data_IF_139655702205
#
_entry.id   IF_139655702205
#
_cell.length_a   1.000
_cell.length_b   1.000
_cell.length_c   1.000
_cell.angle_alpha   90.00
_cell.angle_beta   90.00
_cell.angle_gamma   90.00
#
_symmetry.space_group_name_H-M   'P 1'
#
loop_
_entity.id
_entity.type
_entity.pdbx_description
1 polymer ?
#
# COMPACT_ATOMS: atom_id res chain seq x y z
N UNK A 1 4.47 -10.79 -10.63
CA UNK A 1 3.24 -9.42 -10.30
C UNK A 1 3.69 -8.65 -9.58
N UNK A 2 3.39 -7.36 -9.13
CA UNK A 2 3.45 -6.58 -8.27
C UNK A 2 2.19 -6.13 -7.60
N UNK A 3 2.30 -5.73 -5.92
CA UNK A 3 1.21 -5.90 -5.22
C UNK A 3 1.42 -4.80 -4.08
N UNK A 4 0.66 -4.10 -3.97
CA UNK A 4 0.91 -2.65 -2.89
C UNK A 4 -0.04 -2.80 -1.98
N UNK A 5 0.35 -2.60 -0.52
CA UNK A 5 -0.79 -1.67 0.55
C UNK A 5 -0.64 -0.20 0.95
N UNK A 6 0.16 0.25 0.24
CA UNK A 6 -0.22 1.81 0.00
C UNK A 6 -1.31 2.73 -0.99
N UNK A 7 -1.66 3.60 -0.86
CA UNK A 7 -3.17 3.82 -1.94
C UNK A 7 -2.38 5.18 -2.93
N UNK A 8 -1.19 5.78 -2.57
CA UNK A 8 -0.92 7.13 -3.39
C UNK A 8 -1.58 8.12 -2.74
N UNK A 9 -1.90 8.36 -1.41
CA UNK A 9 -2.76 9.52 -1.11
C UNK A 9 -2.08 10.84 -1.28
N UNK A 10 -2.89 11.59 -2.15
CA UNK A 10 -2.74 13.01 -2.49
C UNK A 10 -1.59 12.86 -3.18
N UNK A 11 -0.89 12.11 -4.20
CA UNK A 11 0.30 11.95 -4.19
C UNK A 11 0.32 13.26 -5.75
N UNK A 12 -0.51 13.51 -6.51
CA UNK A 12 -0.45 14.86 -7.37
C UNK A 12 -1.80 15.53 -6.89
N UNK A 13 -1.86 16.47 -5.48
CA UNK A 13 -2.94 16.70 -5.49
C UNK A 13 -2.30 18.19 -5.58
N UNK A 14 -2.82 19.36 -6.04
CA UNK A 14 -2.86 20.30 -6.29
C UNK A 14 -4.01 21.82 -5.48
N UNK A 15 -5.04 20.63 -4.83
CA UNK A 15 -6.07 21.38 -4.15
C UNK A 15 -6.33 20.67 -2.77
N UNK A 16 -6.91 21.40 -1.75
CA UNK A 16 -6.99 20.73 -0.84
C UNK A 16 -8.25 19.75 -0.74
N UNK A 17 -9.10 19.66 -1.54
CA UNK A 17 -10.22 19.21 -2.15
C UNK A 17 -9.43 17.29 -2.41
N UNK A 18 -8.29 17.39 -3.18
CA UNK A 18 -8.15 16.08 -3.61
C UNK A 18 -7.21 15.87 -2.49
N UNK A 19 -6.83 16.21 -1.30
CA UNK A 19 -6.32 15.28 -0.20
C UNK A 19 -6.88 13.94 0.19
N UNK A 20 -8.29 14.02 -0.24
CA UNK A 20 -8.53 13.11 0.19
C UNK A 20 -8.47 11.80 -1.05
N UNK A 21 -8.07 12.20 -2.36
CA UNK A 21 -7.69 11.11 -3.68
C UNK A 21 -6.79 10.41 -3.17
N UNK A 22 -7.13 8.96 -3.77
CA UNK A 22 -5.75 8.01 -3.95
C UNK A 22 -5.46 7.78 -5.31
N UNK A 23 -4.35 8.43 -5.36
CA UNK A 23 -4.05 8.06 -7.07
C UNK A 23 -2.96 7.05 -7.43
N UNK A 24 -3.24 6.41 -6.81
CA UNK A 24 -2.78 4.53 -7.01
C UNK A 24 -1.80 4.52 -8.42
N UNK A 25 -2.19 4.91 -9.52
CA UNK A 25 -1.15 5.10 -11.30
C UNK A 25 0.02 5.62 -10.51
N UNK A 26 0.23 6.66 -9.37
CA UNK A 26 1.83 7.31 -8.97
C UNK A 26 1.93 6.75 -7.55
N UNK A 27 1.34 5.92 -7.25
CA UNK A 27 2.21 5.09 -5.98
C UNK A 27 3.61 4.38 -6.25
N UNK A 28 4.08 4.64 -4.64
CA UNK A 28 5.54 4.21 -4.85
C UNK A 28 5.98 2.09 -5.48
N UNK A 29 4.49 1.18 -5.52
CA UNK A 29 5.23 0.11 -6.06
C UNK A 29 4.71 -0.28 -7.16
N UNK A 30 3.22 0.06 -6.98
CA UNK A 30 2.58 -0.79 -8.32
C UNK A 30 2.14 0.79 -9.01
N UNK A 31 2.82 1.81 -8.75
CA UNK A 31 2.39 3.22 -9.77
C UNK A 31 2.58 2.45 -11.52
N UNK A 32 1.95 2.81 -12.17
CA UNK A 32 2.23 2.45 -13.92
C UNK A 32 1.87 3.11 -14.49
N UNK A 33 1.09 4.81 -13.76
CA UNK A 33 0.53 5.36 -15.26
C UNK A 33 1.85 6.37 -15.87
N UNK A 34 3.01 6.42 -15.70
CA UNK A 34 4.03 6.80 -16.01
C UNK A 34 4.90 6.37 -16.15
N UNK A 35 6.17 6.20 -17.17
CA UNK A 35 7.12 5.76 -17.09
C UNK A 35 8.50 5.74 -16.40
N UNK A 36 9.19 5.31 -16.37
CA UNK A 36 10.34 4.73 -15.54
C UNK A 36 11.32 6.47 -15.46
N UNK A 37 11.42 7.19 -16.85
CA UNK A 37 11.67 8.11 -16.91
C UNK A 37 11.64 9.46 -16.40
N UNK A 38 10.15 9.24 -15.84
CA UNK A 38 9.26 10.14 -15.22
C UNK A 38 8.94 9.84 -14.09
N UNK A 39 8.16 8.31 -13.66
CA UNK A 39 7.98 8.65 -12.22
C UNK A 39 9.07 7.34 -11.77
N UNK A 40 9.59 7.17 -10.83
CA UNK A 40 10.09 5.59 -10.46
C UNK A 40 9.22 4.86 -9.16
N UNK A 41 9.15 4.13 -10.21
CA UNK A 41 8.19 3.32 -9.37
C UNK A 41 8.68 1.57 -9.09
N UNK A 42 8.89 0.44 -8.32
CA UNK A 42 9.26 -0.41 -8.33
C UNK A 42 8.20 -1.51 -9.50
N UNK A 43 7.22 -1.12 -9.56
CA UNK A 43 6.90 -1.26 -10.87
C UNK A 43 7.12 -0.94 -12.34
N UNK A 44 7.48 0.09 -12.77
CA UNK A 44 8.47 1.04 -13.57
C UNK A 44 9.62 0.20 -13.69
N UNK A 45 10.52 -0.02 -12.69
CA UNK A 45 11.71 -0.74 -12.67
C UNK A 45 11.39 -2.25 -12.72
N UNK A 46 10.56 -2.93 -12.54
CA UNK A 46 10.26 -4.34 -12.83
C UNK A 46 10.10 -4.39 -14.45
N UNK A 47 9.34 -3.84 -14.55
CA UNK A 47 8.56 -3.51 -16.25
C UNK A 47 9.86 -3.51 -16.88
N UNK A 48 10.61 -2.81 -16.66
CA UNK A 48 11.82 -2.36 -17.34
C UNK A 48 12.59 -3.92 -18.08
N UNK A 49 12.52 -4.91 -16.69
CA UNK A 49 13.36 -5.54 -17.28
C UNK A 49 12.87 -6.98 -17.85
N UNK A 50 11.17 -7.05 -17.52
CA UNK A 50 10.08 -8.21 -17.47
C UNK A 50 8.95 -7.27 -18.48
N UNK A 51 9.04 -7.32 -19.65
CA UNK A 51 7.57 -6.83 -20.65
C UNK A 51 6.35 -7.41 -20.44
N UNK A 52 5.97 -8.51 -19.65
CA UNK A 52 5.10 -9.01 -19.02
C UNK A 52 4.75 -8.89 -18.07
N UNK A 53 4.69 -8.21 -17.09
CA UNK A 53 4.66 -7.94 -15.87
C UNK A 53 3.15 -7.10 -15.49
N UNK A 54 2.51 -7.99 -14.67
CA UNK A 54 1.28 -7.54 -14.23
C UNK A 54 0.48 -6.72 -12.97
N UNK A 55 -0.36 -6.07 -12.51
CA UNK A 55 -0.93 -5.80 -11.92
C UNK A 55 -0.41 -4.44 -11.26
N UNK A 56 0.11 -3.79 -12.09
CA UNK A 56 0.39 -2.53 -11.61
C UNK A 56 -0.90 -1.38 -12.06
N UNK A 57 -1.06 -0.41 -11.24
CA UNK A 57 -1.72 0.73 -11.09
C UNK A 57 -1.88 1.64 -12.17
N UNK A 58 -3.07 2.46 -12.58
CA UNK A 58 -3.59 3.48 -13.53
C UNK A 58 -4.57 4.30 -12.43
N UNK A 59 -4.12 5.88 -13.02
CA UNK A 59 -5.01 6.72 -12.11
C UNK A 59 -5.50 6.86 -11.27
N UNK A 60 -6.22 7.44 -10.55
CA UNK A 60 -7.07 8.12 -9.11
C UNK A 60 -8.56 7.38 -9.27
N UNK A 61 -8.27 6.27 -7.73
CA UNK A 61 -9.95 5.66 -7.60
C UNK A 61 -9.58 4.71 -6.41
N UNK A 62 -11.08 4.04 -6.17
CA UNK A 62 -10.34 3.01 -4.71
C UNK A 62 -10.11 2.19 -4.83
N UNK A 63 -9.92 0.92 -4.03
CA UNK A 63 -8.97 -0.36 -4.18
C UNK A 63 -10.09 -1.23 -5.23
N UNK A 64 -11.16 -0.99 -4.99
CA UNK A 64 -12.46 -2.18 -5.71
C UNK A 64 -12.36 -1.86 -7.31
N UNK A 65 -11.93 -0.86 -7.83
CA UNK A 65 -11.94 -0.60 -9.18
C UNK A 65 -10.80 -1.49 -9.24
N UNK A 66 -11.06 -2.41 -10.08
CA UNK A 66 -9.63 -3.17 -10.62
C UNK A 66 -9.12 -2.49 -11.42
N UNK A 67 -9.71 -1.49 -12.60
CA UNK A 67 -9.15 -0.97 -14.18
C UNK A 67 -8.01 0.08 -13.68
N UNK A 68 -8.27 0.58 -12.28
CA UNK A 68 -7.57 1.89 -12.15
C UNK A 68 -6.32 0.74 -10.90
N UNK A 69 -6.84 0.18 -9.68
CA UNK A 69 -5.89 -0.04 -8.91
C UNK A 69 -5.52 -1.32 -9.23
N UNK A 70 -5.40 -2.42 -10.22
CA UNK A 70 -4.76 -2.77 -10.62
C UNK A 70 -4.74 -4.02 -9.13
N UNK A 71 -3.58 -4.66 -8.53
CA UNK A 71 -3.49 -5.07 -7.80
C UNK A 71 -3.20 -4.85 -6.03
N UNK A 72 -3.23 -3.01 -6.19
CA UNK A 72 -3.21 -2.30 -5.49
C UNK A 72 -4.24 -2.44 -4.11
N UNK A 73 -4.54 -3.25 -3.19
CA UNK A 73 -5.46 -3.21 -1.92
C UNK A 73 -4.88 -2.37 -1.26
N UNK A 74 -4.33 -1.37 -0.97
CA UNK A 74 -4.04 -0.68 -0.45
C UNK A 74 -5.84 0.31 -0.08
N UNK A 75 -5.78 0.41 1.19
CA UNK A 75 -6.93 1.29 1.56
C UNK A 75 -6.45 3.14 2.52
N UNK A 76 -6.46 4.08 2.07
CA UNK A 76 -5.58 5.08 2.97
C UNK A 76 -6.25 5.24 4.52
N UNK A 77 -5.77 5.60 5.17
CA UNK A 77 -6.19 5.59 6.73
C UNK A 77 -6.31 3.42 7.25
N UNK A 78 -5.74 2.91 7.03
CA UNK A 78 -5.98 1.09 7.02
C UNK A 78 -4.67 1.52 8.57
N UNK A 79 -5.26 0.01 9.31
CA UNK A 79 -4.69 -0.29 10.59
C UNK A 79 -4.49 -1.37 10.11
N UNK A 80 -3.40 -2.50 11.20
CA UNK A 80 -2.22 -3.60 10.75
C UNK A 80 -4.28 -4.42 10.90
N UNK A 81 -4.96 -4.15 11.68
CA UNK A 81 -5.96 -5.09 11.54
C UNK A 81 -7.35 -4.98 10.26
N UNK A 82 -7.13 -4.32 9.48
CA UNK A 82 -7.67 -4.35 8.02
C UNK A 82 -6.97 -4.92 7.08
N UNK A 83 -5.38 -5.32 7.56
CA UNK A 83 -4.67 -6.32 6.70
C UNK A 83 -5.02 -7.56 6.24
N UNK A 84 -5.66 -8.92 6.56
CA UNK A 84 -6.31 -9.69 6.64
C UNK A 84 -7.54 -9.48 5.39
N UNK A 85 -8.25 -8.37 5.19
CA UNK A 85 -9.02 -8.34 4.35
C UNK A 85 -8.52 -8.25 3.51
N UNK A 86 -7.97 -7.15 3.35
CA UNK A 86 -6.91 -6.39 2.07
C UNK A 86 -6.56 -7.93 1.29
N UNK A 87 -5.78 -8.46 1.98
CA UNK A 87 -4.86 -10.13 1.64
C UNK A 87 -6.11 -11.08 1.34
N UNK A 88 -7.06 -11.03 1.74
CA UNK A 88 -8.32 -11.79 0.99
C UNK A 88 -8.80 -11.25 -0.31
N UNK A 89 -9.18 -10.10 -0.03
CA UNK A 89 -9.04 -9.05 -1.63
C UNK A 89 -8.53 -9.33 -2.64
N UNK A 90 -7.00 -9.20 -2.39
CA UNK A 90 -5.68 -9.90 -2.94
C UNK A 90 -5.53 -11.16 -3.99
N UNK A 91 -6.14 -11.90 -2.55
CA UNK A 91 -5.88 -13.49 -3.47
C UNK A 91 -6.98 -13.67 -4.51
N UNK A 92 -8.24 -13.40 -4.10
CA UNK A 92 -9.54 -13.41 -4.87
C UNK A 92 -9.82 -12.46 -6.12
N UNK A 93 -8.73 -11.27 -6.29
CA UNK A 93 -8.77 -10.76 -7.50
C UNK A 93 -7.61 -11.45 -7.96
N UNK A 94 -6.61 -11.68 -7.98
CA UNK A 94 -5.52 -12.71 -8.59
C UNK A 94 -5.87 -13.98 -9.13
N UNK A 95 -6.94 -14.75 -8.26
CA UNK A 95 -7.32 -15.79 -9.18
C UNK A 95 -8.77 -15.56 -10.21
N UNK A 96 -9.44 -14.39 -9.76
CA UNK A 96 -10.41 -14.08 -11.11
C UNK A 96 -9.53 -13.52 -12.27
N UNK A 97 -8.31 -13.02 -12.28
CA UNK A 97 -7.71 -12.63 -13.11
C UNK A 97 -7.55 -13.55 -14.32
N UNK A 98 -7.94 -13.67 -15.65
CA UNK A 98 -7.84 -14.90 -16.41
C UNK A 98 -6.44 -15.14 -17.49
N UNK A 99 -5.77 -13.59 -16.90
CA UNK A 99 -3.97 -13.65 -17.55
C UNK A 99 -2.94 -14.06 -16.72
N UNK A 100 -3.09 -14.79 -15.76
CA UNK A 100 -2.49 -14.98 -14.69
C UNK A 100 -2.86 -16.54 -14.66
N UNK A 101 -1.43 -16.72 -14.33
CA UNK A 101 -1.22 -18.15 -13.79
C UNK A 101 -1.28 -18.00 -12.51
N UNK A 102 -2.18 -18.82 -11.79
CA UNK A 102 -1.93 -18.42 -10.04
C UNK A 102 -0.98 -19.41 -9.48
N UNK A 103 -0.90 -20.59 -9.94
CA UNK A 103 0.05 -21.45 -9.50
C UNK A 103 1.52 -21.41 -9.74
N UNK A 104 1.59 -20.65 -10.68
CA UNK A 104 2.69 -20.90 -11.31
C UNK A 104 3.63 -19.24 -11.67
N UNK A 105 2.95 -18.49 -11.68
CA UNK A 105 3.36 -17.41 -11.35
C UNK A 105 4.13 -16.80 -10.30
N UNK A 106 5.01 -15.93 -10.32
CA UNK A 106 5.90 -15.56 -9.57
C UNK A 106 5.14 -14.28 -9.10
N UNK A 107 4.70 -13.77 -7.61
CA UNK A 107 3.91 -12.97 -7.02
C UNK A 107 4.99 -12.03 -6.17
N UNK A 108 5.23 -11.06 -6.12
CA UNK A 108 5.58 -9.87 -5.38
C UNK A 108 4.64 -9.21 -4.62
N UNK A 109 4.32 -9.28 -3.32
CA UNK A 109 3.53 -8.92 -2.69
C UNK A 109 4.15 -7.34 -1.26
N UNK A 110 4.12 -6.48 -1.61
CA UNK A 110 4.57 -5.36 -0.68
C UNK A 110 3.31 -4.87 0.28
N UNK A 111 3.88 -5.23 1.62
CA UNK A 111 3.28 -4.93 2.54
C UNK A 111 3.93 -3.69 3.70
N UNK A 112 3.00 -2.52 3.42
CA UNK A 112 3.83 -1.37 4.69
C UNK A 112 2.42 -0.95 5.12
N UNK A 113 2.55 -1.26 6.66
CA UNK A 113 1.17 -0.82 7.20
C UNK A 113 1.76 -0.72 9.02
N UNK A 114 1.27 0.10 9.75
CA UNK A 114 0.94 0.18 10.93
C UNK A 114 1.50 1.76 11.59
N UNK A 115 1.35 2.47 10.47
CA UNK A 115 2.14 4.14 10.58
C UNK A 115 0.10 5.00 11.46
N UNK A 116 -1.05 4.29 11.31
CA UNK A 116 -2.30 4.39 11.59
C UNK A 116 -2.39 3.37 12.78
N UNK A 117 -1.95 2.71 13.26
CA UNK A 117 -1.61 2.08 14.40
C UNK A 117 -0.97 3.24 15.62
N UNK A 118 0.05 3.19 15.24
CA UNK A 118 0.75 4.19 15.75
C UNK A 118 0.22 5.95 16.32
N UNK A 119 -0.55 5.89 15.31
CA UNK A 119 -1.44 6.87 15.33
C UNK A 119 -2.69 7.35 16.62
N UNK A 120 -3.23 5.40 16.55
CA UNK A 120 -4.44 5.64 17.38
C UNK A 120 -4.02 4.55 18.76
N UNK A 121 -2.62 4.37 18.89
CA UNK A 121 -2.15 3.59 20.01
C UNK A 121 -2.44 3.99 21.41
N UNK A 122 -2.60 5.84 21.50
CA UNK A 122 -3.17 5.96 22.45
C UNK A 122 -4.15 6.14 23.23
N UNK A 123 -5.33 6.01 21.97
CA UNK A 123 -6.44 5.72 22.37
C UNK A 123 -6.95 4.49 22.59
N UNK A 124 -6.27 3.51 21.94
CA UNK A 124 -6.62 2.14 22.52
C UNK A 124 -5.50 1.00 22.07
N UNK A 125 -4.38 0.99 23.22
CA UNK A 125 -3.49 0.00 23.32
C UNK A 125 -3.82 -1.71 22.84
N UNK A 126 -5.01 -2.08 23.27
CA UNK A 126 -5.33 -3.37 23.11
C UNK A 126 -5.75 -3.34 21.67
N UNK A 127 -5.96 -2.66 20.68
CA UNK A 127 -6.53 -2.99 19.35
C UNK A 127 -5.13 -2.07 18.38
N UNK A 128 -4.56 -1.45 18.80
CA UNK A 128 -3.58 -0.57 17.98
C UNK A 128 -2.20 -1.14 18.29
N UNK A 129 -1.98 -1.76 20.04
CA UNK A 129 -1.06 -1.87 20.15
C UNK A 129 -0.10 -2.97 19.61
N UNK A 130 1.41 -2.72 19.89
CA UNK A 130 2.59 -3.59 19.27
C UNK A 130 2.01 -5.46 19.42
N UNK A 131 1.45 -5.67 20.06
CA UNK A 131 0.92 -7.29 20.04
C UNK A 131 0.03 -7.37 19.72
N UNK A 132 -1.39 -6.40 19.54
CA UNK A 132 -2.21 -6.59 18.39
C UNK A 132 -1.61 -6.77 16.50
N UNK A 133 -0.28 -5.50 16.41
CA UNK A 133 -0.02 -5.04 15.35
C UNK A 133 0.89 -6.14 14.73
N UNK A 134 1.41 -7.24 15.48
CA UNK A 134 2.36 -8.27 15.10
C UNK A 134 1.35 -9.25 14.99
N UNK A 135 0.27 -9.81 15.60
CA UNK A 135 -0.94 -10.50 15.63
C UNK A 135 -1.43 -10.94 14.26
N UNK A 136 -1.69 -9.22 13.75
CA UNK A 136 -2.28 -9.36 12.70
C UNK A 136 -1.66 -9.62 11.21
N UNK A 137 -0.33 -9.16 11.61
CA UNK A 137 0.71 -8.59 10.30
C UNK A 137 1.20 -10.82 10.03
N UNK A 138 1.65 -11.33 11.36
CA UNK A 138 1.20 -12.68 11.48
C UNK A 138 -0.11 -13.13 10.38
N UNK A 139 -0.72 -13.23 11.30
CA UNK A 139 -2.26 -13.82 10.39
C UNK A 139 -1.99 -13.90 9.03
N UNK A 140 -1.85 -12.25 8.64
CA UNK A 140 -1.92 -12.07 7.05
C UNK A 140 -0.64 -12.83 6.34
N UNK A 141 0.15 -12.78 7.14
CA UNK A 141 1.46 -13.40 5.97
C UNK A 141 1.06 -15.13 6.48
N UNK A 142 0.63 -15.74 6.96
CA UNK A 142 0.25 -17.08 7.39
C UNK A 142 -0.92 -17.29 6.38
N UNK A 143 -2.03 -16.56 6.23
CA UNK A 143 -3.11 -16.45 5.18
C UNK A 143 -2.72 -16.43 3.71
N UNK A 144 -1.65 -15.59 3.27
CA UNK A 144 -0.90 -15.45 2.07
C UNK A 144 -0.10 -16.60 1.55
N UNK A 145 1.15 -17.32 2.81
CA UNK A 145 1.48 -18.47 2.87
C UNK A 145 0.72 -19.10 2.18
N UNK A 146 -0.46 -19.98 2.83
CA UNK A 146 -1.49 -20.85 2.65
C UNK A 146 -2.31 -20.50 1.61
N UNK A 147 -2.58 -19.20 1.05
CA UNK A 147 -3.59 -19.26 -0.09
C UNK A 147 -3.02 -18.55 -1.40
N UNK A 148 -1.50 -18.27 -1.43
CA UNK A 148 -0.84 -17.53 -2.73
C UNK A 148 0.48 -18.10 -2.75
N UNK A 149 0.69 -19.19 -3.62
CA UNK A 149 1.41 -20.06 -4.17
C UNK A 149 2.73 -19.54 -4.47
N UNK A 150 4.05 -19.12 -4.59
CA UNK A 150 5.08 -18.99 -5.17
C UNK A 150 5.36 -17.21 -5.19
N UNK A 151 4.91 -16.75 -3.84
CA UNK A 151 4.98 -15.46 -2.97
C UNK A 151 6.54 -15.16 -2.69
N UNK A 152 7.11 -13.95 -3.58
CA UNK A 152 7.93 -13.11 -2.20
C UNK A 152 7.28 -12.03 -1.23
N UNK A 153 7.47 -12.34 -0.01
CA UNK A 153 6.79 -11.08 0.50
C UNK A 153 7.43 -9.95 1.01
N UNK A 154 7.65 -8.58 0.67
CA UNK A 154 8.33 -7.65 1.23
C UNK A 154 7.33 -7.09 2.02
N UNK A 155 7.83 -7.07 3.66
CA UNK A 155 7.07 -6.43 4.51
C UNK A 155 8.40 -5.22 5.13
N UNK A 156 7.87 -3.99 4.93
CA UNK A 156 8.03 -2.56 5.16
C UNK A 156 7.23 -2.29 6.84
N UNK A 157 8.15 -1.83 7.87
CA UNK A 157 7.75 -1.55 9.23
C UNK A 157 7.20 -0.15 9.04
N UNK A 158 6.60 0.19 9.95
CA UNK A 158 6.56 2.05 10.24
C UNK A 158 7.11 2.56 10.11
N UNK A 159 7.66 3.84 9.18
CA UNK A 159 8.12 4.41 9.60
C UNK A 159 8.37 4.95 11.38
N UNK A 160 9.67 5.63 11.80
CA UNK A 160 9.68 6.39 12.97
C UNK A 160 9.38 7.54 12.79
N UNK A 161 8.36 7.71 13.72
CA UNK A 161 7.47 9.05 13.88
C UNK A 161 8.34 9.88 14.35
N UNK A 162 9.43 9.94 15.16
CA UNK A 162 10.26 11.23 15.66
C UNK A 162 11.24 11.81 14.28
N UNK A 163 11.17 11.27 13.28
CA UNK A 163 11.59 12.16 11.90
C UNK A 163 10.58 13.32 11.58
N UNK A 164 9.20 13.29 12.19
CA UNK A 164 8.15 14.15 11.87
C UNK A 164 8.51 15.02 12.79
N UNK A 165 9.07 15.07 13.72
CA UNK A 165 9.23 16.09 15.07
C UNK A 165 10.55 17.28 14.26
N UNK A 166 11.29 16.96 13.09
CA UNK A 166 12.18 17.64 12.40
C UNK A 166 11.29 17.96 11.54
N UNK A 167 10.62 18.34 10.95
CA UNK A 167 9.83 18.91 10.39
C UNK A 167 9.15 19.90 10.53
N UNK A 168 8.75 19.86 12.19
CA UNK A 168 7.91 20.87 13.09
C UNK A 168 9.03 22.12 13.41
N UNK A 169 10.30 21.51 13.61
CA UNK A 169 11.44 22.79 14.08
C UNK A 169 11.06 24.35 13.59
N UNK A 170 10.55 24.97 12.62
CA UNK A 170 10.42 26.00 12.38
C UNK A 170 9.11 26.98 11.90
N UNK A 171 8.43 26.33 13.24
CA UNK A 171 7.12 27.15 13.61
C UNK A 171 6.72 27.83 12.64
N UNK A 172 6.18 26.55 11.29
CA UNK A 172 5.77 27.25 10.15
C UNK A 172 4.19 27.11 10.45
N UNK A 173 3.34 28.07 9.94
CA UNK A 173 1.87 28.40 10.37
C UNK A 173 0.79 26.75 9.84
N UNK A 174 1.39 27.00 8.14
CA UNK A 174 0.97 25.45 8.13
C UNK A 174 1.07 24.49 8.62
N UNK A 175 2.29 24.56 9.63
CA UNK A 175 2.16 22.77 10.44
C UNK A 175 1.56 22.94 11.79
N UNK A 176 1.27 24.51 11.94
CA UNK A 176 0.55 24.41 13.60
C UNK A 176 -0.88 24.52 13.23
N UNK A 177 -1.23 25.00 11.75
CA UNK A 177 -2.98 25.09 11.68
C UNK A 177 -3.65 23.75 11.26
N UNK A 178 -2.57 23.17 10.50
CA UNK A 178 -3.22 21.50 9.71
C UNK A 178 -2.68 20.44 10.60
N UNK A 179 -1.61 20.43 11.70
CA UNK A 179 -1.09 19.00 12.03
C UNK A 179 -1.57 19.13 13.66
N UNK A 180 -2.83 19.65 14.48
CA UNK A 180 -3.30 20.03 15.79
C UNK A 180 -3.94 18.46 15.87
#
# INVERSE_FOLDING_TARGET
>A
MINMLQAGRAADAEKISELLLDYRGLSLVTGGQLNLTQHATLFNIFSHFSSSLKGGSLGTGPAEDASVAGFNMAVSGSVAGDLLEQAYALVERIKADPTIDFNNDWKFVNIFIGSNDLCFVCQNESIYGAAQYVYNVRSTLLYLRDNLPRTYVNLLPPFHIEILLETHKNNDAFCEDFHR
#
